data_IF_796335215723
#
_entry.id   IF_796335215723
#
_cell.length_a   1.000
_cell.length_b   1.000
_cell.length_c   1.000
_cell.angle_alpha   90.00
_cell.angle_beta   90.00
_cell.angle_gamma   90.00
#
_symmetry.space_group_name_H-M   'P 1'
#
loop_
_entity.id
_entity.type
_entity.pdbx_description
1 polymer ?
#
# COMPACT_ATOMS: atom_id res chain seq x y z
N UNK A 1 -11.99 24.01 -28.00
CA UNK A 1 -10.05 24.49 -28.08
C UNK A 1 -9.41 23.66 -27.95
N UNK A 2 -8.85 23.31 -29.39
CA UNK A 2 -7.30 22.94 -29.90
C UNK A 2 -6.57 22.64 -28.93
N UNK A 3 -6.10 22.27 -27.73
CA UNK A 3 -4.70 22.22 -27.26
C UNK A 3 -3.76 22.53 -28.24
N UNK A 4 -2.65 23.69 -28.19
CA UNK A 4 -1.77 23.74 -28.91
C UNK A 4 -0.83 22.60 -29.02
N UNK A 5 -0.15 22.32 -30.13
CA UNK A 5 0.34 21.11 -30.35
C UNK A 5 1.74 21.43 -29.68
N UNK A 6 2.68 20.52 -28.57
CA UNK A 6 3.38 20.63 -28.05
C UNK A 6 4.66 19.82 -29.02
N UNK A 7 5.42 21.23 -29.83
CA UNK A 7 6.33 21.08 -30.44
C UNK A 7 7.26 19.45 -29.71
N UNK A 8 7.50 18.66 -31.18
CA UNK A 8 8.33 17.73 -30.80
C UNK A 8 9.50 18.16 -30.14
N UNK A 9 9.64 18.06 -28.65
CA UNK A 9 11.01 18.04 -27.79
C UNK A 9 12.22 18.06 -28.94
N UNK A 10 13.10 18.76 -28.77
CA UNK A 10 14.47 18.13 -29.12
C UNK A 10 14.89 17.95 -28.02
N UNK A 11 14.83 16.49 -27.47
CA UNK A 11 15.34 16.10 -26.36
C UNK A 11 15.15 14.45 -26.23
N UNK A 12 16.31 14.04 -25.44
CA UNK A 12 16.74 12.67 -25.35
C UNK A 12 15.32 11.63 -25.18
N UNK A 13 15.47 10.66 -25.54
CA UNK A 13 14.14 9.62 -25.34
C UNK A 13 13.92 9.75 -23.97
N UNK A 14 14.76 9.65 -22.77
CA UNK A 14 14.22 9.16 -21.83
C UNK A 14 13.26 11.06 -21.12
N UNK A 15 13.81 12.06 -21.43
CA UNK A 15 13.38 13.37 -21.47
C UNK A 15 11.93 13.16 -22.11
N UNK A 16 11.74 12.67 -23.51
CA UNK A 16 10.18 12.74 -23.63
C UNK A 16 9.43 11.86 -23.02
N UNK A 17 9.96 10.78 -22.74
CA UNK A 17 9.03 10.05 -21.94
C UNK A 17 8.74 10.43 -20.42
N UNK A 18 9.77 10.95 -19.64
CA UNK A 18 9.01 11.82 -18.79
C UNK A 18 8.16 13.16 -18.93
N UNK A 19 7.99 13.52 -19.73
CA UNK A 19 6.87 14.57 -20.49
C UNK A 19 5.39 13.87 -20.85
N UNK A 20 5.83 12.49 -21.32
CA UNK A 20 4.26 11.86 -21.79
C UNK A 20 4.06 11.39 -20.27
N UNK A 21 4.78 11.15 -19.35
CA UNK A 21 4.56 9.86 -18.00
C UNK A 21 3.99 10.91 -16.84
N UNK A 22 4.19 12.28 -17.12
CA UNK A 22 3.63 13.23 -16.38
C UNK A 22 2.32 13.45 -15.61
N UNK A 23 1.30 12.78 -15.94
CA UNK A 23 0.16 12.51 -16.21
C UNK A 23 0.10 10.69 -15.77
N UNK A 24 1.05 10.09 -15.11
CA UNK A 24 0.36 8.86 -15.50
C UNK A 24 0.95 8.57 -13.67
N UNK A 25 0.11 7.42 -13.05
CA UNK A 25 -0.16 7.42 -11.65
C UNK A 25 1.10 6.54 -11.47
N UNK A 26 1.63 5.76 -12.04
CA UNK A 26 2.86 5.18 -11.50
C UNK A 26 4.23 6.21 -11.69
N UNK A 27 4.07 7.32 -12.11
CA UNK A 27 5.46 8.66 -12.73
C UNK A 27 5.10 9.71 -12.37
N UNK A 28 4.59 10.74 -12.93
CA UNK A 28 4.10 12.01 -12.59
C UNK A 28 2.88 12.25 -11.78
N UNK A 29 1.77 11.62 -11.85
CA UNK A 29 0.72 12.20 -11.39
C UNK A 29 0.56 11.69 -9.72
N UNK A 30 1.64 10.31 -9.80
CA UNK A 30 1.55 9.78 -8.45
C UNK A 30 1.65 10.71 -6.56
N UNK A 31 2.63 11.92 -7.64
CA UNK A 31 2.10 12.86 -6.27
C UNK A 31 2.55 14.15 -7.10
N UNK A 32 1.85 15.13 -6.25
CA UNK A 32 2.22 16.84 -6.46
C UNK A 32 3.41 17.96 -6.10
N UNK A 33 4.21 16.55 -5.30
CA UNK A 33 5.54 17.40 -4.34
C UNK A 33 6.19 17.60 -5.46
N UNK A 34 7.48 18.42 -6.04
CA UNK A 34 8.00 19.01 -6.95
C UNK A 34 9.25 18.08 -5.96
N UNK A 35 9.89 16.96 -6.97
CA UNK A 35 11.30 16.46 -6.15
C UNK A 35 12.04 17.69 -5.85
N UNK A 36 12.91 17.13 -4.69
CA UNK A 36 14.11 18.02 -4.41
C UNK A 36 15.21 18.34 -5.39
N UNK A 37 15.76 16.95 -6.19
CA UNK A 37 16.16 16.86 -7.54
C UNK A 37 16.16 16.13 -8.42
N UNK A 38 16.14 16.38 -9.40
CA UNK A 38 15.97 15.76 -10.84
C UNK A 38 17.46 15.58 -11.43
N UNK A 39 16.86 14.68 -11.99
CA UNK A 39 18.50 13.96 -12.61
C UNK A 39 18.42 14.23 -14.74
N UNK A 40 19.86 14.67 -14.64
CA UNK A 40 19.22 15.61 -16.22
C UNK A 40 19.41 14.67 -17.23
N UNK A 41 20.06 13.65 -16.84
CA UNK A 41 19.99 12.43 -17.85
C UNK A 41 18.94 11.40 -17.67
N UNK A 42 18.26 11.26 -16.77
CA UNK A 42 16.48 10.51 -16.21
C UNK A 42 16.06 11.12 -15.49
N UNK A 43 14.91 12.31 -15.83
CA UNK A 43 14.40 12.85 -15.16
C UNK A 43 13.07 12.33 -14.40
N UNK A 44 12.74 10.98 -14.68
CA UNK A 44 11.42 10.32 -14.12
C UNK A 44 12.50 9.10 -13.18
N UNK A 45 13.74 9.30 -12.87
CA UNK A 45 14.22 8.72 -11.91
C UNK A 45 13.92 9.70 -10.26
N UNK A 46 13.67 8.99 -9.43
CA UNK A 46 13.51 9.49 -8.21
C UNK A 46 14.94 9.49 -7.59
N UNK A 47 15.21 10.61 -7.37
CA UNK A 47 16.40 10.73 -5.81
C UNK A 47 15.76 10.45 -4.55
N UNK A 48 16.81 9.90 -3.69
CA UNK A 48 16.46 8.69 -2.64
C UNK A 48 17.38 8.03 -2.01
N UNK A 49 17.27 8.60 -0.34
CA UNK A 49 18.16 8.38 0.44
C UNK A 49 17.69 7.17 1.59
N UNK A 50 16.77 6.55 0.95
CA UNK A 50 16.06 5.61 2.14
C UNK A 50 16.76 4.76 2.70
N UNK A 51 17.95 4.28 1.41
CA UNK A 51 19.21 2.82 2.46
C UNK A 51 20.08 3.38 3.31
N UNK A 52 20.09 4.44 4.32
CA UNK A 52 20.75 4.99 5.00
C UNK A 52 22.41 5.17 4.46
N UNK A 53 22.32 5.68 3.21
CA UNK A 53 24.08 5.68 2.53
C UNK A 53 23.60 6.99 1.52
N UNK A 54 25.03 7.12 0.88
CA UNK A 54 24.65 8.32 -0.35
C UNK A 54 23.34 8.48 -0.76
N UNK A 55 22.85 9.33 -1.12
CA UNK A 55 21.60 9.51 -2.11
C UNK A 55 22.01 9.44 -3.58
N UNK A 56 20.88 8.60 -4.18
CA UNK A 56 20.64 8.15 -5.43
C UNK A 56 19.38 8.46 -6.23
N UNK A 57 19.88 8.42 -7.29
CA UNK A 57 18.47 7.66 -8.29
C UNK A 57 18.10 6.58 -8.86
N UNK A 58 16.84 6.37 -8.72
CA UNK A 58 16.20 5.37 -8.51
C UNK A 58 14.86 4.64 -9.00
N UNK A 59 14.09 3.73 -9.59
CA UNK A 59 13.33 3.65 -10.06
C UNK A 59 12.79 2.40 -8.69
N UNK A 60 11.53 1.83 -8.29
CA UNK A 60 10.83 0.64 -7.89
C UNK A 60 10.56 -0.30 -8.49
N UNK A 61 11.12 -1.29 -8.37
CA UNK A 61 10.84 -2.71 -9.15
C UNK A 61 9.04 -2.94 -8.07
N UNK A 62 8.07 -3.27 -8.49
CA UNK A 62 7.11 -3.57 -8.05
C UNK A 62 6.89 -5.08 -8.87
N UNK A 63 6.34 -6.04 -8.06
CA UNK A 63 6.11 -7.46 -8.21
C UNK A 63 5.12 -7.90 -7.57
N UNK A 64 3.99 -8.52 -8.46
CA UNK A 64 2.84 -9.15 -7.64
C UNK A 64 3.22 -10.81 -8.23
N UNK A 65 3.07 -11.68 -7.04
CA UNK A 65 3.23 -12.98 -7.32
C UNK A 65 2.73 -13.83 -6.67
N UNK A 66 2.22 -15.08 -7.11
CA UNK A 66 1.86 -16.46 -6.38
C UNK A 66 3.22 -16.81 -5.58
N UNK A 67 1.61 -17.10 -4.33
CA UNK A 67 2.39 -17.70 -3.50
C UNK A 67 3.03 -19.13 -3.11
N UNK A 68 2.12 -19.42 -3.77
CA UNK A 68 2.34 -21.37 -4.16
C UNK A 68 3.90 -21.98 -4.71
N UNK A 69 4.00 -21.28 -5.40
CA UNK A 69 5.48 -21.34 -6.42
C UNK A 69 5.91 -20.79 -6.67
N UNK A 70 5.86 -19.04 -5.70
CA UNK A 70 6.44 -17.89 -5.91
C UNK A 70 7.06 -17.26 -7.10
N UNK A 71 5.61 -17.63 -8.34
CA UNK A 71 5.72 -17.43 -9.73
C UNK A 71 5.61 -15.70 -9.79
N UNK A 72 6.69 -14.83 -10.24
CA UNK A 72 6.05 -13.73 -11.41
C UNK A 72 4.98 -13.73 -11.57
N UNK A 73 3.67 -12.72 -11.63
CA UNK A 73 2.49 -13.07 -12.37
C UNK A 73 2.55 -11.36 -13.13
N UNK A 74 2.81 -10.55 -12.43
CA UNK A 74 3.20 -9.17 -13.34
C UNK A 74 3.92 -8.39 -12.08
N UNK A 75 4.71 -7.40 -13.20
CA UNK A 75 5.73 -6.38 -12.69
C UNK A 75 5.29 -4.84 -13.40
N UNK A 76 5.77 -3.71 -12.08
CA UNK A 76 5.40 -2.47 -12.70
C UNK A 76 6.66 -1.85 -11.80
N UNK A 77 7.36 -1.05 -12.85
CA UNK A 77 8.28 -0.09 -13.02
C UNK A 77 7.54 1.23 -12.50
N UNK A 78 8.18 1.44 -11.00
CA UNK A 78 7.61 2.85 -10.98
C UNK A 78 8.40 3.57 -10.37
N UNK A 79 8.30 5.11 -10.54
CA UNK A 79 8.87 6.04 -9.55
C UNK A 79 8.64 5.71 -7.98
N UNK A 80 10.27 5.37 -7.24
CA UNK A 80 10.76 5.45 -5.95
C UNK A 80 10.05 6.27 -4.82
N UNK A 81 8.63 6.51 -4.69
CA UNK A 81 7.68 7.13 -4.16
C UNK A 81 6.66 6.21 -3.75
N UNK A 82 6.35 5.83 -2.38
CA UNK A 82 5.15 4.93 -2.01
C UNK A 82 4.07 4.63 -2.44
N UNK A 83 3.64 6.10 -2.97
CA UNK A 83 2.49 6.42 -3.76
C UNK A 83 2.17 5.61 -5.06
N UNK A 84 3.41 5.78 -5.58
CA UNK A 84 3.50 4.82 -6.94
C UNK A 84 3.55 3.59 -6.79
N UNK A 85 4.38 3.06 -5.63
CA UNK A 85 4.34 1.39 -5.28
C UNK A 85 2.88 0.86 -4.67
N UNK A 86 2.18 1.59 -4.01
CA UNK A 86 0.69 1.58 -3.25
C UNK A 86 0.06 1.22 -4.54
N UNK A 87 -0.11 2.44 -5.38
CA UNK A 87 -0.54 2.76 -6.74
C UNK A 87 -0.43 1.65 -7.51
N UNK A 88 0.27 0.68 -7.88
CA UNK A 88 1.13 -0.12 -8.88
C UNK A 88 0.28 -1.62 -8.43
N UNK A 89 0.02 -1.38 -7.30
CA UNK A 89 -0.53 -2.92 -6.71
C UNK A 89 -1.59 -2.93 -7.25
N UNK A 90 -2.97 -1.71 -7.41
CA UNK A 90 -4.36 -1.85 -8.02
C UNK A 90 -3.80 -1.98 -9.39
N UNK A 91 -3.27 -1.46 -9.99
CA UNK A 91 -2.93 -1.57 -11.49
C UNK A 91 -2.63 -3.10 -12.03
N UNK A 92 -1.34 -3.85 -11.06
CA UNK A 92 -0.95 -5.10 -11.51
C UNK A 92 -2.13 -6.16 -10.93
N UNK A 93 -2.85 -6.23 -10.02
CA UNK A 93 -4.12 -7.26 -10.04
C UNK A 93 -5.02 -6.37 -10.82
N UNK A 94 -5.37 -5.50 -11.35
CA UNK A 94 -6.16 -5.27 -12.45
C UNK A 94 -5.65 -5.46 -13.94
N UNK A 95 -4.64 -6.09 -13.97
CA UNK A 95 -4.20 -6.69 -15.51
C UNK A 95 -3.86 -8.24 -15.28
N UNK A 96 -3.44 -8.95 -13.92
CA UNK A 96 -3.80 -9.99 -13.55
C UNK A 96 -5.28 -10.44 -14.01
N UNK A 97 -6.34 -10.10 -13.35
CA UNK A 97 -6.99 -10.14 -13.86
C UNK A 97 -7.97 -10.54 -14.86
N UNK A 98 -7.53 -9.60 -16.03
CA UNK A 98 -7.97 -9.28 -17.07
C UNK A 98 -7.26 -9.93 -18.51
N UNK A 99 -5.49 -10.27 -18.14
CA UNK A 99 -5.21 -10.89 -18.83
C UNK A 99 -5.01 -12.33 -18.31
N UNK A 100 -5.28 -12.62 -17.13
CA UNK A 100 -5.69 -14.60 -16.72
C UNK A 100 -6.71 -15.26 -15.68
N UNK A 101 -7.39 -14.01 -15.79
CA UNK A 101 -8.77 -14.58 -14.97
C UNK A 101 -8.62 -14.93 -13.68
N UNK A 102 -7.09 -14.29 -13.29
CA UNK A 102 -6.87 -14.74 -11.68
C UNK A 102 -7.67 -13.27 -10.55
N UNK A 103 -8.24 -13.85 -9.79
CA UNK A 103 -8.43 -12.88 -8.66
C UNK A 103 -7.71 -13.74 -7.94
N UNK A 104 -7.03 -12.99 -6.80
CA UNK A 104 -6.42 -13.55 -5.52
C UNK A 104 -7.43 -13.42 -4.29
N UNK A 105 -7.97 -14.57 -3.10
CA UNK A 105 -8.40 -14.46 -2.22
C UNK A 105 -7.93 -13.67 -1.50
N UNK A 106 -6.43 -13.80 -0.83
CA UNK A 106 -6.16 -12.85 0.26
C UNK A 106 -4.93 -12.09 -0.56
N UNK A 107 -4.12 -10.96 0.07
CA UNK A 107 -3.00 -10.38 -0.92
C UNK A 107 -1.97 -9.99 0.81
N UNK A 108 -0.64 -10.32 0.16
CA UNK A 108 0.32 -10.05 1.76
C UNK A 108 0.91 -8.92 1.04
N UNK A 109 1.39 -8.17 2.00
CA UNK A 109 2.27 -6.95 1.84
C UNK A 109 3.05 -6.47 3.11
N UNK A 110 4.12 -5.57 2.70
CA UNK A 110 4.47 -5.53 3.82
C UNK A 110 3.89 -3.78 4.54
N UNK A 111 4.19 -3.27 5.75
CA UNK A 111 3.77 -2.42 6.05
C UNK A 111 2.88 -0.86 5.43
N UNK A 112 3.55 -0.61 4.77
CA UNK A 112 3.72 0.61 3.67
C UNK A 112 2.42 1.07 2.81
N UNK A 113 1.64 -0.50 2.80
CA UNK A 113 0.71 -0.63 2.47
C UNK A 113 -0.50 -0.83 2.90
N UNK A 114 -0.50 -1.08 4.06
CA UNK A 114 -1.26 -0.74 5.37
C UNK A 114 -2.10 0.11 5.89
N UNK A 115 -2.59 1.11 4.57
CA UNK A 115 -3.03 2.57 5.16
C UNK A 115 -4.68 2.21 4.43
N UNK A 116 -5.62 3.24 5.28
CA UNK A 116 -6.85 2.77 5.05
C UNK A 116 -7.36 2.60 3.42
N UNK A 117 -7.25 3.83 2.85
CA UNK A 117 -7.67 3.16 1.48
C UNK A 117 -7.45 1.99 0.62
N UNK A 118 -6.02 1.80 1.02
CA UNK A 118 -5.71 0.43 0.27
C UNK A 118 -6.25 -0.69 0.59
N UNK A 119 -6.09 -1.01 2.13
CA UNK A 119 -6.93 -1.83 3.03
C UNK A 119 -8.48 -1.93 2.44
N UNK A 120 -9.30 -0.78 2.38
CA UNK A 120 -10.92 -0.49 1.88
C UNK A 120 -11.07 -0.90 0.41
N UNK A 121 -9.64 -0.73 0.07
CA UNK A 121 -10.05 -1.21 -1.66
C UNK A 121 -9.93 -2.37 -1.90
N UNK A 122 -9.13 -3.52 -1.28
CA UNK A 122 -9.03 -4.56 -1.09
C UNK A 122 -10.18 -4.97 -0.21
N UNK A 123 -10.73 -5.06 0.90
CA UNK A 123 -12.21 -5.86 1.05
C UNK A 123 -13.45 -5.42 0.34
N UNK A 124 -13.35 -4.44 -0.05
CA UNK A 124 -14.53 -3.71 -1.34
C UNK A 124 -14.44 -5.36 -2.47
N UNK A 125 -13.49 -5.55 -2.34
CA UNK A 125 -13.02 -6.16 -3.67
C UNK A 125 -13.26 -8.17 -2.99
N UNK A 126 -13.37 -8.01 -1.83
CA UNK A 126 -13.29 -9.40 -0.91
C UNK A 126 -11.92 -10.40 -1.24
N UNK A 127 -10.65 -9.48 -1.61
CA UNK A 127 -9.63 -9.76 -1.58
C UNK A 127 -8.88 -9.55 0.24
N UNK A 128 -9.01 -10.54 1.14
CA UNK A 128 -8.26 -10.83 2.85
C UNK A 128 -6.72 -9.68 2.35
N UNK A 129 -6.81 -9.17 3.22
CA UNK A 129 -5.56 -8.23 3.62
C UNK A 129 -4.93 -8.72 4.82
N UNK A 130 -4.46 -9.71 4.53
CA UNK A 130 -2.75 -10.16 5.29
C UNK A 130 -2.11 -8.82 5.54
N UNK A 131 -1.96 -7.82 5.61
CA UNK A 131 -1.21 -6.32 5.40
C UNK A 131 -1.48 -5.77 7.06
N UNK A 132 0.11 -5.65 7.57
CA UNK A 132 0.03 -4.49 8.91
C UNK A 132 -0.96 -3.18 9.13
N UNK A 133 -1.07 -3.17 9.16
CA UNK A 133 -2.18 -1.82 9.71
C UNK A 133 -1.22 -0.27 10.11
N UNK A 134 -1.20 0.88 9.71
CA UNK A 134 0.00 1.16 9.65
C UNK A 134 -1.29 2.21 10.65
N UNK A 135 -0.99 1.76 12.16
CA UNK A 135 -1.77 2.41 13.31
C UNK A 135 -0.54 3.73 13.74
N UNK A 136 -1.24 4.89 13.20
CA UNK A 136 -1.13 6.57 14.32
C UNK A 136 -1.95 6.69 15.49
N UNK A 137 -2.85 5.58 16.07
CA UNK A 137 -3.54 6.00 17.06
C UNK A 137 -3.13 5.07 18.32
N UNK A 138 -1.75 4.42 18.32
CA UNK A 138 -1.20 3.96 19.68
C UNK A 138 -0.57 5.35 20.60
N UNK A 139 -1.15 5.36 21.93
CA UNK A 139 -1.08 5.88 22.66
C UNK A 139 0.03 5.28 23.56
N UNK A 140 1.44 5.70 23.92
CA UNK A 140 2.16 5.16 25.09
C UNK A 140 1.90 5.55 26.45
N UNK A 141 1.33 6.59 26.48
CA UNK A 141 0.44 7.20 27.83
C UNK A 141 -0.05 6.13 28.82
N UNK A 142 -0.14 5.09 28.51
CA UNK A 142 -0.99 4.37 29.53
C UNK A 142 -2.94 4.07 29.75
N UNK A 143 -3.34 5.05 28.58
CA UNK A 143 -4.42 5.61 28.62
C UNK A 143 -4.52 4.36 27.17
N UNK A 144 -6.42 3.88 27.81
CA UNK A 144 -7.07 3.31 26.94
C UNK A 144 -6.87 3.86 25.28
N UNK A 145 -6.56 2.71 24.27
CA UNK A 145 -6.34 3.17 23.08
C UNK A 145 -7.77 3.32 22.14
N UNK A 146 -7.46 3.19 21.05
CA UNK A 146 -8.77 2.54 20.60
C UNK A 146 -9.62 1.83 20.42
N UNK A 147 -8.68 0.24 20.66
CA UNK A 147 -8.47 -1.10 20.58
C UNK A 147 -9.24 -1.27 21.22
N UNK A 148 -9.30 -0.69 22.88
CA UNK A 148 -9.70 -1.13 23.90
C UNK A 148 -11.43 -0.60 23.50
N UNK A 149 -11.70 -0.44 22.96
CA UNK A 149 -13.40 -0.11 22.93
C UNK A 149 -14.25 -0.97 21.28
N UNK A 150 -15.07 -1.38 21.79
CA UNK A 150 -15.83 -2.51 21.01
C UNK A 150 -16.56 -1.41 20.00
N UNK A 151 -16.80 -1.80 18.75
CA UNK A 151 -17.10 -1.46 17.82
C UNK A 151 -18.78 -2.01 17.28
N UNK A 152 -19.91 -1.50 17.66
CA UNK A 152 -20.89 -1.51 17.38
C UNK A 152 -21.55 -1.11 15.98
N UNK A 153 -21.60 -1.44 14.96
CA UNK A 153 -22.08 -1.60 13.76
C UNK A 153 -23.51 -1.22 13.32
N UNK A 154 -24.46 -1.81 14.34
CA UNK A 154 -25.83 -1.98 13.83
C UNK A 154 -26.13 -0.46 14.85
N UNK A 155 -25.85 -0.27 15.78
CA UNK A 155 -26.18 1.04 16.35
C UNK A 155 -25.13 2.49 15.90
N UNK A 156 -24.56 2.44 14.78
CA UNK A 156 -23.14 2.71 14.84
C UNK A 156 -22.71 3.93 16.06
N UNK A 157 -22.00 3.32 16.63
CA UNK A 157 -21.55 3.30 18.45
C UNK A 157 -20.14 2.84 18.30
N UNK A 158 -19.60 2.95 19.41
CA UNK A 158 -18.21 2.70 20.12
C UNK A 158 -19.22 1.85 21.44
N UNK A 159 -18.65 1.15 22.04
CA UNK A 159 -18.75 0.86 23.41
C UNK A 159 -17.31 0.60 24.25
N UNK A 160 -17.20 1.70 25.62
CA UNK A 160 -16.04 1.67 26.20
C UNK A 160 -16.01 0.32 27.19
N UNK A 161 -15.05 -0.27 27.76
CA UNK A 161 -14.72 -1.29 28.35
C UNK A 161 -15.34 -1.01 29.43
N UNK A 162 -15.80 -0.40 30.08
CA UNK A 162 -17.22 0.46 31.34
C UNK A 162 -19.06 -0.15 30.80
N UNK A 163 -18.68 -0.36 29.41
CA UNK A 163 -20.00 -0.70 28.67
C UNK A 163 -20.83 0.71 28.30
N UNK A 164 -20.18 1.64 28.59
CA UNK A 164 -20.70 3.05 27.87
C UNK A 164 -20.64 3.35 26.53
N UNK A 165 -21.94 3.58 26.01
CA UNK A 165 -22.07 4.21 24.62
C UNK A 165 -21.16 5.45 23.86
N UNK A 166 -20.48 5.53 23.04
CA UNK A 166 -20.09 6.61 22.70
C UNK A 166 -20.79 6.76 21.53
N UNK A 167 -21.90 7.87 20.98
CA UNK A 167 -22.15 8.07 19.86
C UNK A 167 -21.39 9.12 18.80
N UNK A 168 -22.39 9.12 17.56
CA UNK A 168 -21.27 9.98 16.66
C UNK A 168 -22.09 11.31 17.08
N UNK A 169 -21.04 12.13 17.51
CA UNK A 169 -21.26 13.56 17.58
C UNK A 169 -21.56 14.11 16.36
N UNK A 170 -23.28 14.31 15.90
CA UNK A 170 -23.53 15.07 14.75
C UNK A 170 -23.53 16.51 15.57
N UNK A 171 -23.08 17.35 15.27
CA UNK A 171 -23.56 18.87 15.79
C UNK A 171 -24.72 19.37 15.13
N UNK A 172 -25.42 19.47 15.83
CA UNK A 172 -27.09 20.25 15.38
C UNK A 172 -26.37 22.01 14.45
N UNK A 173 -26.04 21.69 12.98
CA UNK A 173 -26.02 23.20 12.53
C UNK A 173 -26.92 23.43 11.95
N UNK A 174 -27.47 25.01 12.38
CA UNK A 174 -29.19 25.87 12.04
C UNK A 174 -28.62 25.92 10.68
N UNK A 175 -27.74 25.07 9.76
CA UNK A 175 -27.79 25.72 8.41
C UNK A 175 -27.57 24.32 7.76
N UNK A 176 -28.77 23.56 6.97
CA UNK A 176 -29.23 22.94 6.40
C UNK A 176 -28.13 22.49 4.85
N UNK A 177 -27.63 23.48 4.81
CA UNK A 177 -26.79 23.55 3.52
C UNK A 177 -25.18 23.18 4.01
N UNK A 178 -24.88 23.36 4.69
CA UNK A 178 -23.67 23.21 5.31
C UNK A 178 -23.25 21.64 5.43
N UNK A 179 -22.42 21.07 4.01
CA UNK A 179 -22.21 19.66 4.22
C UNK A 179 -21.01 19.47 4.87
N UNK A 180 -20.65 18.42 5.39
CA UNK A 180 -19.66 17.78 6.42
C UNK A 180 -18.39 18.81 6.29
N UNK A 181 -18.25 19.08 7.11
CA UNK A 181 -16.89 20.06 7.26
C UNK A 181 -15.37 19.49 7.95
N UNK A 182 -15.62 17.67 7.66
CA UNK A 182 -14.41 17.53 8.00
C UNK A 182 -14.28 16.14 6.90
N UNK A 183 -13.11 16.16 6.17
CA UNK A 183 -12.79 14.91 5.38
C UNK A 183 -12.71 13.25 6.12
N UNK A 184 -14.05 13.01 5.22
CA UNK A 184 -14.66 11.64 5.74
C UNK A 184 -14.05 10.99 7.18
N UNK A 185 -14.00 12.02 8.39
CA UNK A 185 -13.99 11.87 9.29
C UNK A 185 -14.84 11.75 10.41
N UNK A 186 -15.76 10.73 11.30
CA UNK A 186 -16.67 10.74 12.01
C UNK A 186 -16.26 10.75 13.37
N UNK A 187 -16.89 11.69 14.20
CA UNK A 187 -16.37 11.56 15.64
C UNK A 187 -17.45 11.19 16.48
N UNK A 188 -16.84 10.26 17.74
CA UNK A 188 -17.49 9.98 18.63
C UNK A 188 -17.42 9.65 19.75
N UNK A 189 -18.33 10.21 20.64
CA UNK A 189 -18.21 10.99 22.12
C UNK A 189 -19.31 10.46 23.10
N UNK A 190 -18.76 9.83 24.36
CA UNK A 190 -19.36 9.48 25.39
C UNK A 190 -20.28 10.84 25.96
N UNK A 191 -20.88 10.43 26.73
CA UNK A 191 -21.53 11.78 27.46
C UNK A 191 -21.00 12.18 28.91
N UNK A 192 -20.70 13.40 29.18
CA UNK A 192 -19.95 14.17 29.87
C UNK A 192 -19.96 13.49 31.18
N UNK A 193 -21.51 13.76 31.69
CA UNK A 193 -22.15 13.45 32.93
C UNK A 193 -21.31 11.47 33.26
N UNK A 194 -21.53 10.95 32.32
CA UNK A 194 -21.35 9.54 32.23
C UNK A 194 -19.70 9.11 32.75
N UNK A 195 -19.32 9.80 31.93
CA UNK A 195 -17.32 9.99 32.36
C UNK A 195 -17.20 10.38 33.35
N UNK A 196 -17.32 11.79 34.01
CA UNK A 196 -17.44 12.46 35.18
C UNK A 196 -17.17 11.46 36.38
N UNK A 197 -18.15 10.59 36.25
CA UNK A 197 -18.54 10.08 37.73
C UNK A 197 -17.96 8.34 37.10
N UNK A 198 -17.43 8.27 36.19
CA UNK A 198 -16.88 6.33 35.88
C UNK A 198 -15.26 6.56 36.52
N UNK A 199 -15.36 5.23 37.13
CA UNK A 199 -14.41 5.05 38.29
C UNK A 199 -12.93 4.64 37.48
N UNK A 200 -12.97 4.85 35.84
CA UNK A 200 -11.90 4.21 34.76
C UNK A 200 -11.97 5.48 34.29
N UNK A 201 -12.43 6.66 34.84
CA UNK A 201 -11.97 8.34 34.35
C UNK A 201 -10.70 8.49 34.40
N UNK A 202 -9.52 8.19 35.19
CA UNK A 202 -7.93 8.53 35.48
C UNK A 202 -7.22 7.82 34.45
N UNK A 203 -8.08 6.44 34.09
CA UNK A 203 -7.18 5.50 32.99
C UNK A 203 -7.76 5.45 31.53
N UNK A 204 -9.10 6.07 31.29
CA UNK A 204 -9.43 6.42 30.11
C UNK A 204 -9.52 8.12 29.62
N UNK A 205 -9.71 8.52 29.97
CA UNK A 205 -9.63 9.99 29.35
C UNK A 205 -8.97 10.69 30.52
N UNK A 206 -7.69 10.72 31.39
CA UNK A 206 -7.51 11.98 32.59
C UNK A 206 -7.39 13.20 32.28
N UNK A 207 -6.98 13.61 31.05
CA UNK A 207 -6.89 15.38 30.30
C UNK A 207 -8.33 15.50 29.59
N UNK A 208 -9.33 14.94 29.99
CA UNK A 208 -10.43 15.28 28.75
C UNK A 208 -11.84 15.17 29.88
N UNK A 209 -12.93 16.27 29.71
CA UNK A 209 -14.02 16.03 30.06
C UNK A 209 -14.76 14.10 29.73
N UNK A 210 -14.86 14.22 28.46
CA UNK A 210 -15.46 12.43 27.96
C UNK A 210 -14.59 12.62 27.13
N UNK A 211 -14.42 10.94 27.01
CA UNK A 211 -13.70 10.37 25.72
C UNK A 211 -14.11 10.82 24.63
N UNK A 212 -13.53 10.78 23.13
CA UNK A 212 -13.71 10.71 22.29
C UNK A 212 -13.32 9.92 21.26
N UNK A 213 -13.49 9.32 20.18
CA UNK A 213 -13.07 8.47 19.06
C UNK A 213 -13.52 8.71 17.78
N UNK A 214 -12.37 9.13 17.42
CA UNK A 214 -12.15 9.16 15.43
C UNK A 214 -12.16 8.74 14.74
N UNK A 215 -12.92 8.05 13.99
CA UNK A 215 -13.41 6.92 12.86
C UNK A 215 -12.93 7.31 11.36
N UNK A 216 -11.78 7.14 10.92
CA UNK A 216 -11.85 7.29 9.40
C UNK A 216 -12.74 6.36 8.43
N UNK A 217 -12.96 6.86 7.56
CA UNK A 217 -13.85 6.89 6.37
C UNK A 217 -13.50 4.63 6.21
N UNK A 218 -12.21 4.32 6.14
CA UNK A 218 -12.03 2.91 5.77
C UNK A 218 -11.67 2.52 6.89
N UNK A 219 -12.33 2.32 8.23
CA UNK A 219 -11.60 1.85 9.68
C UNK A 219 -12.55 0.31 9.06
N UNK A 220 -13.32 0.17 9.05
CA UNK A 220 -13.73 -1.87 8.76
C UNK A 220 -12.64 -1.79 8.51
N UNK A 221 -12.20 -1.72 7.09
CA UNK A 221 -11.43 -2.63 6.51
C UNK A 221 -10.12 -2.52 7.20
N UNK A 222 -9.57 -1.58 8.23
CA UNK A 222 -8.44 -1.84 8.79
C UNK A 222 -8.75 -2.57 9.99
N UNK A 223 -10.00 -2.79 10.98
CA UNK A 223 -10.32 -3.59 11.67
C UNK A 223 -10.28 -4.89 11.11
N UNK A 224 -11.10 -5.69 10.13
CA UNK A 224 -10.74 -6.57 9.18
C UNK A 224 -9.01 -7.32 9.47
N UNK A 225 -7.86 -6.26 8.69
CA UNK A 225 -6.61 -6.50 8.75
C UNK A 225 -6.11 -6.63 10.31
N UNK A 226 -6.78 -5.66 11.30
CA UNK A 226 -6.14 -6.18 12.26
C UNK A 226 -6.88 -7.56 12.90
N UNK A 227 -7.91 -7.84 12.75
CA UNK A 227 -8.70 -9.27 12.98
C UNK A 227 -7.87 -10.39 12.68
N UNK A 228 -7.62 -10.62 11.34
CA UNK A 228 -6.59 -11.34 10.36
C UNK A 228 -5.60 -11.53 11.36
N UNK A 229 -4.96 -10.75 11.84
CA UNK A 229 -3.34 -10.30 12.23
C UNK A 229 -3.51 -11.02 13.66
N UNK A 230 -4.43 -11.51 14.26
CA UNK A 230 -4.89 -12.36 15.26
C UNK A 230 -5.02 -13.94 15.01
N UNK A 231 -5.00 -14.17 13.44
CA UNK A 231 -4.97 -15.63 13.46
C UNK A 231 -3.81 -16.44 12.91
N UNK A 232 -3.81 -17.78 12.45
CA UNK A 232 -2.51 -18.47 12.45
C UNK A 232 -2.33 -18.19 11.22
N UNK A 233 -2.98 -18.14 10.25
CA UNK A 233 -3.42 -17.95 8.75
C UNK A 233 -1.94 -17.11 8.63
N UNK A 234 -2.59 -15.65 8.87
CA UNK A 234 -1.51 -14.34 8.96
C UNK A 234 -0.15 -14.56 8.92
N UNK A 235 -0.26 -15.52 10.02
CA UNK A 235 1.30 -15.73 10.73
C UNK A 235 2.33 -16.67 9.96
N UNK A 236 1.51 -17.76 8.81
CA UNK A 236 1.69 -18.35 7.67
C UNK A 236 2.07 -16.92 6.54
N UNK A 237 1.17 -16.16 6.34
CA UNK A 237 0.95 -15.61 5.14
C UNK A 237 2.54 -14.81 5.33
N UNK A 238 2.70 -14.11 6.35
CA UNK A 238 3.93 -13.42 6.87
C UNK A 238 5.62 -14.21 6.71
N UNK A 239 5.72 -15.47 6.84
CA UNK A 239 6.42 -15.93 6.44
C UNK A 239 6.45 -16.18 5.15
N UNK A 240 5.48 -16.37 4.04
CA UNK A 240 5.03 -16.54 2.92
C UNK A 240 5.80 -15.31 1.98
N UNK A 241 5.72 -14.20 2.43
CA UNK A 241 5.73 -13.11 2.34
C UNK A 241 7.44 -13.10 1.91
N UNK A 242 8.06 -13.57 2.40
CA UNK A 242 9.86 -13.79 2.37
C UNK A 242 9.96 -14.27 1.04
N UNK A 243 9.24 -15.07 0.02
CA UNK A 243 9.36 -15.52 -1.65
C UNK A 243 9.34 -14.17 -2.02
N UNK A 244 8.95 -12.55 -2.06
CA UNK A 244 9.25 -12.17 -2.84
C UNK A 244 10.67 -11.62 -2.33
N UNK A 245 11.29 -11.16 -0.69
CA UNK A 245 12.74 -10.72 -0.90
C UNK A 245 13.37 -11.53 -1.42
N UNK A 246 13.37 -13.00 -1.31
CA UNK A 246 14.25 -13.68 -1.96
C UNK A 246 14.34 -13.40 -3.92
N UNK A 247 13.13 -13.19 -4.09
CA UNK A 247 12.74 -12.87 -5.73
C UNK A 247 14.03 -11.58 -6.05
N UNK A 248 13.64 -11.00 -4.96
CA UNK A 248 14.61 -9.21 -5.20
C UNK A 248 16.02 -9.79 -4.77
N UNK A 249 16.80 -10.80 -3.80
CA UNK A 249 17.94 -11.34 -3.62
C UNK A 249 18.28 -12.13 -4.86
N UNK A 250 17.38 -12.45 -5.70
CA UNK A 250 18.20 -13.51 -7.05
C UNK A 250 18.48 -12.10 -8.16
N UNK A 251 17.59 -11.15 -8.26
CA UNK A 251 17.41 -10.25 -9.01
C UNK A 251 19.03 -9.61 -8.57
N UNK A 252 19.12 -8.99 -7.67
CA UNK A 252 20.64 -8.23 -7.39
C UNK A 252 21.74 -9.37 -7.31
N UNK A 253 21.73 -10.75 -6.84
CA UNK A 253 23.26 -11.24 -6.45
C UNK A 253 23.04 -12.40 -7.91
N UNK A 254 21.99 -12.88 -8.73
CA UNK A 254 22.30 -13.96 -9.39
C UNK A 254 22.34 -13.03 -10.71
N UNK A 255 21.31 -12.38 -11.16
CA UNK A 255 21.02 -11.55 -11.92
C UNK A 255 21.80 -10.51 -12.58
N UNK A 256 22.27 -9.94 -11.22
CA UNK A 256 22.93 -8.94 -11.34
C UNK A 256 22.58 -7.29 -11.63
N UNK A 257 21.54 -7.50 -11.18
CA UNK A 257 20.95 -6.40 -12.08
C UNK A 257 20.70 -5.24 -10.58
N UNK A 258 22.15 -4.66 -10.62
CA UNK A 258 22.26 -3.86 -9.28
C UNK A 258 21.85 -2.31 -10.27
N UNK A 259 22.18 -1.86 -11.37
CA UNK A 259 22.10 -0.78 -11.77
C UNK A 259 21.21 -1.04 -13.13
N UNK A 260 20.44 0.62 -13.37
CA UNK A 260 19.66 0.06 -15.32
C UNK A 260 20.47 0.40 -15.81
N UNK A 261 20.72 0.28 -17.19
CA UNK A 261 21.06 0.62 -18.34
C UNK A 261 20.63 1.15 -19.75
N UNK A 262 19.50 1.11 -19.47
CA UNK A 262 18.18 2.17 -20.19
C UNK A 262 17.71 3.04 -18.83
N UNK A 263 17.49 4.09 -19.62
CA UNK A 263 17.17 5.42 -18.74
C UNK A 263 15.10 5.62 -19.62
N UNK A 264 14.37 6.15 -18.75
CA UNK A 264 12.95 6.43 -18.92
C UNK A 264 12.46 5.14 -18.52
N UNK A 265 11.06 5.82 -18.39
CA UNK A 265 9.96 5.45 -17.65
C UNK A 265 9.66 3.61 -18.26
N UNK A 266 9.58 4.05 -19.80
CA UNK A 266 9.93 2.44 -20.49
C UNK A 266 10.65 2.18 -20.65
N UNK A 267 12.47 2.40 -20.48
CA UNK A 267 13.78 1.90 -20.42
C UNK A 267 13.46 0.64 -19.08
N UNK A 268 13.10 1.33 -18.10
CA UNK A 268 13.26 0.84 -16.20
C UNK A 268 12.40 -0.38 -16.68
N UNK A 269 11.27 -0.17 -17.19
CA UNK A 269 9.77 -1.08 -17.36
C UNK A 269 10.78 -2.26 -18.22
N UNK A 270 11.25 -2.01 -19.18
CA UNK A 270 11.76 -3.59 -20.47
C UNK A 270 12.64 -3.97 -19.53
N UNK A 271 13.85 -3.16 -18.99
CA UNK A 271 14.55 -3.91 -17.99
C UNK A 271 14.01 -5.01 -16.61
N UNK A 272 12.87 -4.39 -15.59
CA UNK A 272 12.28 -5.13 -14.95
C UNK A 272 11.81 -6.40 -15.77
N UNK A 273 10.58 -6.05 -16.44
CA UNK A 273 10.11 -7.51 -17.20
C UNK A 273 10.90 -8.27 -17.90
N UNK A 274 11.82 -8.30 -18.72
CA UNK A 274 13.27 -8.97 -18.99
C UNK A 274 13.38 -9.87 -17.75
N UNK A 275 13.64 -8.98 -16.49
CA UNK A 275 14.30 -10.00 -15.79
C UNK A 275 13.40 -10.97 -14.78
N UNK A 276 12.29 -10.40 -14.49
CA UNK A 276 10.89 -11.11 -14.18
C UNK A 276 10.34 -12.34 -14.80
N UNK A 277 11.09 -12.14 -16.16
CA UNK A 277 10.80 -13.16 -17.30
C UNK A 277 11.97 -14.33 -17.18
N UNK A 278 12.92 -14.15 -16.60
CA UNK A 278 14.17 -14.38 -16.74
C UNK A 278 14.31 -15.66 -15.56
N UNK A 279 13.96 -14.24 -14.03
CA UNK A 279 13.24 -15.47 -13.04
C UNK A 279 12.07 -16.48 -13.26
N UNK A 280 11.28 -16.33 -14.03
CA UNK A 280 10.06 -17.25 -13.95
C UNK A 280 10.76 -18.50 -14.57
N UNK A 281 11.38 -18.16 -15.82
CA UNK A 281 11.93 -18.99 -16.67
C UNK A 281 13.16 -19.95 -16.08
N UNK A 282 14.08 -19.71 -14.84
CA UNK A 282 14.75 -20.35 -14.15
C UNK A 282 13.93 -21.11 -12.91
N UNK A 283 13.03 -20.70 -12.41
CA UNK A 283 12.08 -21.39 -11.37
C UNK A 283 11.49 -22.29 -12.36
N UNK A 284 10.80 -22.44 -13.67
CA UNK A 284 9.86 -23.37 -14.53
C UNK A 284 11.60 -24.45 -14.39
N UNK A 285 12.11 -24.15 -14.79
CA UNK A 285 13.32 -24.91 -15.36
C UNK A 285 13.19 -26.20 -14.35
N UNK A 286 13.33 -25.90 -12.91
CA UNK A 286 13.19 -26.47 -11.83
C UNK A 286 11.95 -27.50 -11.02
N UNK A 287 10.98 -26.95 -11.87
CA UNK A 287 9.36 -27.65 -11.41
C UNK A 287 9.06 -28.91 -12.38
N UNK A 288 9.16 -28.19 -13.73
CA UNK A 288 9.63 -28.66 -15.02
C UNK A 288 11.07 -29.25 -15.13
N UNK A 289 11.62 -30.02 -14.61
CA UNK A 289 12.72 -30.45 -15.28
C UNK A 289 12.87 -31.55 -16.53
N UNK A 290 13.33 -31.08 -17.65
CA UNK A 290 13.80 -31.54 -19.00
C UNK A 290 13.99 -33.23 -18.74
N UNK A 291 13.29 -34.07 -19.52
CA UNK A 291 13.22 -35.81 -19.55
C UNK A 291 15.07 -35.27 -19.74
N UNK A 292 15.93 -36.09 -18.84
CA UNK A 292 17.50 -36.39 -18.86
C UNK A 292 17.22 -37.08 -19.84
N UNK A 293 17.71 -36.70 -21.25
CA UNK A 293 18.66 -38.01 -22.33
C UNK A 293 19.68 -38.68 -21.56
N UNK A 294 19.55 -39.62 -21.40
CA UNK A 294 20.79 -40.12 -20.78
C UNK A 294 21.61 -40.46 -21.60
N UNK A 295 22.36 -39.94 -22.12
CA UNK A 295 23.97 -40.15 -22.83
C UNK A 295 24.19 -41.60 -22.78
N UNK A 296 24.26 -41.93 -24.43
CA UNK A 296 24.08 -43.54 -23.96
C UNK A 296 25.78 -43.35 -24.25
N UNK A 297 26.67 -44.40 -23.13
CA UNK A 297 27.93 -44.21 -22.77
C UNK A 297 28.46 -45.08 -24.52
#
# INVERSE_FOLDING_TARGET
MRRPSIRQTRGARAVREYLDTLDDAAFGAASDVQPKFTSHSDPASQWTAARKGPAFFSYSDNYLIDTDHGVILDVEGTRSIRQAEVGSTKTMLTRVKDKFDLVPDWMIADTAYGSGPMLGWLVDRKIDPYIPVIDKAGREDGTWTRADFDWDAQNDQYICPEGHALKQFRRNYSDPNRGPTGKGTARYRALKEVCQVCPSKQKCCPNADARKITREEHEDARQVARDLAKTAEYQIAMKLRKKVEMLFAHLKRILGLGRLRLRGPCGANDEFLLAATAQNLRKLAKILPAPQQTRKA
#
